data_IF_714733396082
#
_entry.id   IF_714733396082
#
_cell.length_a   1.000
_cell.length_b   1.000
_cell.length_c   1.000
_cell.angle_alpha   90.00
_cell.angle_beta   90.00
_cell.angle_gamma   90.00
#
_symmetry.space_group_name_H-M   'P 1'
#
loop_
_entity.id
_entity.type
_entity.pdbx_description
1 polymer ?
#
# COMPACT_ATOMS: atom_id res chain seq x y z
N UNK A 1 -23.40 -9.22 32.75
CA UNK A 1 -21.56 -8.44 33.35
C UNK A 1 -21.61 -7.27 34.57
N UNK A 2 -21.39 -7.56 35.49
CA UNK A 2 -21.21 -5.92 35.59
C UNK A 2 -19.97 -5.65 35.44
N UNK A 3 -19.85 -4.26 34.66
CA UNK A 3 -18.63 -3.89 34.46
C UNK A 3 -18.67 -2.27 35.09
N UNK A 4 -17.64 -2.06 35.99
CA UNK A 4 -17.49 -1.09 36.96
C UNK A 4 -16.05 -0.99 36.40
N UNK A 5 -15.62 0.72 36.24
CA UNK A 5 -14.49 1.10 35.99
C UNK A 5 -14.33 2.65 37.39
N UNK A 6 -13.21 2.23 37.85
CA UNK A 6 -12.90 3.87 38.41
C UNK A 6 -11.38 4.02 39.15
N UNK A 7 -10.65 4.92 38.66
CA UNK A 7 -9.24 5.46 38.94
C UNK A 7 -7.97 3.89 38.11
N UNK A 8 -8.36 3.61 37.28
CA UNK A 8 -7.46 2.92 36.49
C UNK A 8 -8.15 1.75 37.24
N UNK A 9 -8.76 0.93 38.20
CA UNK A 9 -9.02 -0.63 37.94
C UNK A 9 -10.18 -0.26 37.59
N UNK A 10 -10.45 -1.73 36.43
CA UNK A 10 -11.89 -2.66 35.58
C UNK A 10 -12.04 -3.34 36.55
N UNK A 11 -13.32 -3.76 36.68
CA UNK A 11 -13.93 -4.83 37.55
C UNK A 11 -14.94 -5.66 36.45
N UNK A 12 -14.51 -6.90 36.39
CA UNK A 12 -15.50 -7.46 35.49
C UNK A 12 -16.29 -8.76 36.66
N UNK A 13 -17.13 -8.70 36.68
CA UNK A 13 -18.34 -9.41 37.90
C UNK A 13 -18.14 -9.41 38.99
N UNK A 14 -17.39 -8.27 39.33
CA UNK A 14 -16.50 -8.01 40.78
C UNK A 14 -15.06 -8.86 40.78
N UNK A 15 -14.55 -8.56 39.95
CA UNK A 15 -13.34 -9.41 39.88
C UNK A 15 -12.78 -7.96 39.41
N UNK A 16 -11.02 -7.50 39.93
CA UNK A 16 -10.60 -7.10 39.49
C UNK A 16 -9.66 -7.61 37.96
N UNK A 17 -9.79 -6.30 37.36
CA UNK A 17 -8.86 -6.52 35.41
C UNK A 17 -7.46 -6.67 35.96
N UNK A 18 -6.85 -6.84 35.78
CA UNK A 18 -5.46 -6.80 36.53
C UNK A 18 -4.89 -8.34 36.61
N UNK A 19 -3.32 -8.45 37.14
CA UNK A 19 -2.61 -9.46 37.26
C UNK A 19 -2.04 -10.49 36.56
N UNK A 20 -1.61 -11.41 36.64
CA UNK A 20 -0.69 -11.93 35.40
C UNK A 20 -1.58 -12.55 34.27
N UNK A 21 -2.79 -12.54 34.50
CA UNK A 21 -3.55 -13.01 33.44
C UNK A 21 -4.49 -11.73 32.69
N UNK A 22 -4.03 -10.84 32.94
CA UNK A 22 -4.38 -9.62 32.11
C UNK A 22 -3.18 -8.84 31.27
N UNK A 23 -3.83 -8.81 29.91
CA UNK A 23 -2.80 -8.23 28.94
C UNK A 23 -3.24 -6.96 28.61
N UNK A 24 -3.10 -5.88 29.36
CA UNK A 24 -3.50 -4.24 28.27
C UNK A 24 -2.80 -3.88 27.34
N UNK A 25 -3.43 -3.58 26.55
CA UNK A 25 -2.77 -3.22 24.89
C UNK A 25 -1.92 -2.31 25.57
N UNK A 26 -0.65 -2.11 24.80
CA UNK A 26 0.19 -0.81 24.84
C UNK A 26 -0.31 0.47 23.93
N UNK A 27 0.15 1.82 24.49
CA UNK A 27 -0.16 3.07 24.12
C UNK A 27 0.89 3.77 23.34
N UNK A 28 0.85 3.45 21.95
CA UNK A 28 2.42 4.16 21.67
C UNK A 28 2.00 5.72 21.13
N UNK A 29 2.43 6.87 22.20
CA UNK A 29 2.40 8.21 22.48
C UNK A 29 3.11 8.82 21.56
N UNK A 30 2.24 10.22 21.23
CA UNK A 30 3.60 10.76 20.70
C UNK A 30 2.45 12.62 21.01
N UNK A 31 3.41 13.72 20.23
CA UNK A 31 2.18 14.99 20.88
C UNK A 31 1.38 15.16 19.73
N UNK A 32 0.02 14.87 20.36
CA UNK A 32 -1.43 15.00 19.87
C UNK A 32 -1.71 13.73 19.74
N UNK A 33 -1.45 12.71 19.35
CA UNK A 33 -1.96 11.50 18.88
C UNK A 33 -1.17 10.20 20.23
N UNK A 34 -2.49 9.02 20.23
CA UNK A 34 -2.24 8.09 20.97
C UNK A 34 -2.85 6.89 19.80
N UNK A 35 -1.74 6.22 19.62
CA UNK A 35 -1.99 4.58 18.78
C UNK A 35 -1.94 3.77 19.69
N UNK A 36 -3.09 2.70 19.75
CA UNK A 36 -2.91 1.08 20.74
C UNK A 36 -2.06 0.44 19.43
N UNK A 37 -1.22 -0.19 20.42
CA UNK A 37 -0.50 -1.70 19.81
C UNK A 37 -1.47 -2.85 20.16
N UNK A 38 -2.08 -3.37 19.13
CA UNK A 38 -3.13 -4.28 19.28
C UNK A 38 -2.01 -5.78 18.71
N UNK A 39 -1.80 -6.43 20.36
CA UNK A 39 -1.19 -7.68 19.92
C UNK A 39 -1.60 -9.04 20.59
N UNK A 40 -3.40 -8.38 20.87
CA UNK A 40 -4.07 -9.64 21.55
C UNK A 40 -5.27 -9.93 20.89
N UNK A 41 -5.66 -9.22 20.02
CA UNK A 41 -6.93 -9.73 19.40
C UNK A 41 -7.25 -11.20 18.41
N UNK A 42 -7.67 -11.81 18.57
CA UNK A 42 -7.47 -13.21 18.29
C UNK A 42 -7.96 -13.16 16.78
N UNK A 43 -8.38 -11.85 16.56
CA UNK A 43 -9.17 -12.16 14.77
C UNK A 43 -7.98 -11.23 13.67
N UNK A 44 -6.81 -10.49 14.64
CA UNK A 44 -5.83 -9.47 14.19
C UNK A 44 -5.32 -10.06 12.80
N UNK A 45 -5.00 -11.61 11.98
CA UNK A 45 -4.75 -11.39 10.77
C UNK A 45 -5.47 -11.85 10.02
N UNK A 46 -6.96 -11.73 10.00
CA UNK A 46 -8.01 -11.23 9.33
C UNK A 46 -8.51 -12.48 8.44
N UNK A 47 -8.18 -13.60 8.81
CA UNK A 47 -7.79 -15.21 8.44
C UNK A 47 -9.22 -16.35 9.55
N UNK A 48 -8.16 -16.25 10.65
CA UNK A 48 -8.91 -16.94 11.65
C UNK A 48 -8.71 -16.88 12.98
N UNK A 49 -9.02 -16.82 13.64
CA UNK A 49 -8.99 -17.46 15.06
C UNK A 49 -8.00 -17.58 15.23
N UNK A 50 -6.69 -16.52 15.80
CA UNK A 50 -5.66 -17.03 16.22
C UNK A 50 -4.80 -17.04 17.99
N UNK A 51 -4.65 -18.03 18.30
CA UNK A 51 -4.12 -17.47 19.67
C UNK A 51 -3.45 -16.18 19.96
N UNK A 52 -3.49 -15.81 21.20
CA UNK A 52 -2.85 -14.74 21.78
C UNK A 52 -2.06 -14.91 22.44
N UNK A 53 -0.68 -13.91 21.29
CA UNK A 53 0.57 -14.17 20.80
C UNK A 53 1.54 -12.53 21.18
N UNK A 54 1.18 -12.24 22.52
CA UNK A 54 1.70 -10.47 22.90
C UNK A 54 3.25 -10.76 21.85
N UNK A 55 3.73 -9.81 21.53
CA UNK A 55 5.30 -9.28 21.23
C UNK A 55 6.14 -9.04 22.51
N UNK A 56 6.89 -9.52 22.59
CA UNK A 56 8.17 -9.67 23.74
C UNK A 56 8.54 -8.20 24.01
N UNK A 57 8.61 -7.02 22.98
CA UNK A 57 8.74 -5.53 23.65
C UNK A 57 8.48 -4.88 22.33
N UNK A 58 7.51 -3.82 23.31
CA UNK A 58 6.75 -3.03 22.20
C UNK A 58 7.49 -1.57 22.20
N UNK A 59 8.85 -1.33 22.64
CA UNK A 59 10.05 -0.29 23.17
C UNK A 59 10.21 0.10 21.53
N UNK A 60 10.30 -1.07 20.69
CA UNK A 60 10.87 -0.50 19.09
C UNK A 60 9.90 0.34 18.50
N UNK A 61 8.19 -0.67 18.74
CA UNK A 61 7.25 0.58 18.39
C UNK A 61 7.38 1.84 18.62
N UNK A 62 7.58 2.14 19.66
CA UNK A 62 7.31 3.63 20.46
C UNK A 62 8.42 4.34 20.02
N UNK A 63 9.58 3.80 20.12
CA UNK A 63 10.49 4.38 19.46
C UNK A 63 10.95 4.90 17.85
N UNK A 64 10.23 4.27 17.15
CA UNK A 64 9.87 4.34 15.73
C UNK A 64 8.37 5.08 15.63
N UNK A 65 7.83 4.91 16.23
CA UNK A 65 6.10 5.90 16.17
C UNK A 65 6.70 7.53 16.53
N UNK A 66 7.37 7.65 17.21
CA UNK A 66 7.52 8.97 17.46
C UNK A 66 7.78 9.91 16.54
N UNK A 67 9.13 9.82 16.00
CA UNK A 67 10.24 10.39 15.31
C UNK A 67 8.78 10.05 13.67
N UNK A 68 8.07 8.87 13.69
CA UNK A 68 7.66 8.70 12.43
C UNK A 68 5.83 10.32 12.65
N UNK A 69 5.69 10.09 13.99
CA UNK A 69 4.08 11.14 13.96
C UNK A 69 4.99 12.68 13.70
N UNK A 70 5.87 12.80 14.14
CA UNK A 70 7.41 13.97 14.08
C UNK A 70 6.90 14.51 12.54
N UNK A 71 7.60 13.45 11.52
CA UNK A 71 7.01 13.67 10.17
C UNK A 71 6.38 13.72 9.76
N UNK A 72 5.06 13.18 10.24
CA UNK A 72 3.87 13.18 9.79
C UNK A 72 3.03 14.74 10.06
N UNK A 73 3.11 14.42 10.71
CA UNK A 73 2.94 16.43 11.34
C UNK A 73 3.75 17.27 10.38
N UNK A 74 4.84 17.71 10.83
CA UNK A 74 5.73 18.87 9.92
C UNK A 74 5.42 18.19 8.42
N UNK A 75 4.38 17.33 7.96
CA UNK A 75 4.90 17.18 6.23
C UNK A 75 3.05 17.44 5.88
N UNK A 76 1.80 17.49 6.43
CA UNK A 76 0.52 17.45 6.60
C UNK A 76 -0.15 17.68 7.73
N UNK A 77 0.10 18.89 8.53
CA UNK A 77 -0.94 18.95 9.55
C UNK A 77 -1.95 18.64 9.33
N UNK A 78 -2.96 18.74 8.54
CA UNK A 78 -4.67 18.11 8.82
C UNK A 78 -4.75 16.83 8.05
N UNK A 79 -3.62 16.05 7.31
CA UNK A 79 -3.53 14.65 7.01
C UNK A 79 -3.03 14.12 8.79
N UNK A 80 -2.29 14.71 9.12
CA UNK A 80 -1.75 13.79 10.24
C UNK A 80 -2.83 14.46 11.40
N UNK A 81 -4.28 15.61 11.67
CA UNK A 81 -5.11 15.44 12.73
C UNK A 81 -5.80 14.71 12.43
N UNK A 82 -6.18 14.66 10.68
CA UNK A 82 -7.38 13.40 10.71
C UNK A 82 -6.38 11.90 10.64
N UNK A 83 -5.74 11.54 11.21
CA UNK A 83 -5.10 10.42 11.05
C UNK A 83 -5.02 10.13 13.16
N UNK A 84 -4.75 11.65 13.43
CA UNK A 84 -5.05 11.18 14.92
C UNK A 84 -6.22 10.78 15.90
N UNK A 85 -7.33 11.45 14.80
CA UNK A 85 -8.63 11.17 15.05
C UNK A 85 -9.06 9.94 14.26
N UNK A 86 -8.61 9.22 13.23
CA UNK A 86 -9.18 8.25 12.74
C UNK A 86 -8.68 6.78 12.72
N UNK A 87 -7.58 6.95 13.65
CA UNK A 87 -6.49 5.63 13.05
C UNK A 87 -6.62 5.25 14.79
N UNK A 88 -6.93 4.06 15.26
CA UNK A 88 -7.06 3.56 16.52
C UNK A 88 -6.47 2.93 16.89
N UNK A 89 -6.04 1.85 15.93
CA UNK A 89 -4.90 0.94 16.49
C UNK A 89 -4.12 0.49 15.61
N UNK A 90 -2.71 -0.19 16.10
CA UNK A 90 -1.67 -1.03 15.11
C UNK A 90 -1.71 -2.10 15.49
N UNK A 91 -2.19 -3.42 14.14
CA UNK A 91 -1.51 -5.22 15.15
C UNK A 91 -0.75 -4.90 14.59
N UNK A 92 0.56 -5.26 15.46
CA UNK A 92 1.95 -5.39 14.79
C UNK A 92 2.03 -7.21 14.46
N UNK A 93 3.17 -6.79 13.36
CA UNK A 93 3.57 -8.36 12.97
C UNK A 93 5.02 -8.02 12.84
N UNK A 94 5.55 -9.41 12.98
CA UNK A 94 7.13 -9.47 12.56
C UNK A 94 7.59 -8.62 11.57
N UNK A 95 8.73 -8.25 11.44
CA UNK A 95 9.16 -7.36 10.21
C UNK A 95 9.48 -8.54 9.24
N UNK A 96 8.67 -7.34 8.08
CA UNK A 96 9.19 -8.09 6.62
C UNK A 96 10.77 -7.66 5.89
N UNK A 97 10.39 -8.51 4.93
CA UNK A 97 11.62 -8.12 3.68
C UNK A 97 11.99 -6.30 3.53
N UNK A 98 13.14 -6.14 3.99
CA UNK A 98 13.42 -4.17 3.80
C UNK A 98 13.18 -4.35 2.68
N UNK A 99 12.33 -3.10 2.53
CA UNK A 99 11.52 -2.28 1.05
C UNK A 99 10.21 -2.97 0.71
N UNK A 100 9.77 -4.12 1.32
CA UNK A 100 8.59 -4.49 0.99
C UNK A 100 7.91 -5.07 2.47
N UNK A 101 7.71 -4.08 2.94
CA UNK A 101 6.79 -3.68 4.39
C UNK A 101 5.34 -4.52 3.78
N UNK A 102 5.04 -5.05 5.16
CA UNK A 102 3.54 -5.62 4.72
C UNK A 102 2.49 -5.01 6.01
N UNK A 103 1.91 -4.59 4.98
CA UNK A 103 0.55 -4.14 5.83
C UNK A 103 -0.97 -4.15 5.55
N UNK A 104 -2.07 -4.19 5.62
CA UNK A 104 -3.45 -4.22 5.56
C UNK A 104 -4.56 -3.73 6.29
N UNK A 105 -5.43 -3.19 6.03
CA UNK A 105 -6.41 -2.81 6.44
C UNK A 105 -7.84 -3.27 6.13
N UNK A 106 -8.86 -3.44 6.84
CA UNK A 106 -10.20 -4.10 6.67
C UNK A 106 -11.42 -3.12 7.07
N UNK A 107 -12.52 -2.57 5.93
CA UNK A 107 -13.38 -1.85 6.13
C UNK A 107 -14.00 -2.60 7.53
N UNK A 108 -14.34 -3.72 7.69
CA UNK A 108 -15.10 -4.38 8.83
C UNK A 108 -14.35 -4.26 10.15
N UNK A 109 -12.92 -3.64 9.98
CA UNK A 109 -11.90 -3.14 11.51
C UNK A 109 -11.80 -1.36 11.04
N UNK A 110 -12.49 -0.36 10.50
CA UNK A 110 -12.43 0.36 10.61
C UNK A 110 -11.33 1.12 11.73
N UNK A 111 -10.40 1.96 11.24
CA UNK A 111 -9.33 2.42 12.29
C UNK A 111 -8.17 1.64 12.23
N UNK A 112 -8.30 0.34 11.88
CA UNK A 112 -7.51 -0.62 12.50
C UNK A 112 -6.71 -0.52 11.28
N UNK A 113 -5.34 -1.02 11.40
CA UNK A 113 -4.25 -0.95 10.68
C UNK A 113 -3.03 -2.23 10.87
N UNK A 114 -3.25 -3.42 10.13
CA UNK A 114 -2.11 -4.76 10.14
C UNK A 114 -1.05 -3.73 9.53
N UNK A 115 0.00 -4.00 10.54
CA UNK A 115 1.48 -3.60 9.69
C UNK A 115 2.78 -4.57 10.40
N UNK A 116 3.45 -4.89 9.35
CA UNK A 116 4.94 -5.62 9.71
C UNK A 116 5.81 -4.66 10.69
N UNK A 117 6.92 -4.95 11.80
CA UNK A 117 7.16 -4.03 12.30
C UNK A 117 8.51 -3.13 11.29
N UNK A 118 8.04 -1.63 11.46
CA UNK A 118 8.86 -0.97 10.12
C UNK A 118 10.52 -0.88 10.45
N UNK A 119 11.25 -0.72 9.25
CA UNK A 119 12.55 -0.48 9.07
C UNK A 119 13.28 0.57 9.70
N UNK A 120 12.61 1.68 9.67
CA UNK A 120 12.58 2.89 10.04
C UNK A 120 11.41 3.90 10.20
N UNK A 121 11.38 5.49 10.54
CA UNK A 121 10.14 6.18 10.85
C UNK A 121 9.59 6.75 9.28
N UNK A 122 10.76 6.67 8.66
CA UNK A 122 9.62 7.21 6.98
C UNK A 122 8.92 6.21 6.53
N UNK A 123 9.08 4.63 6.46
CA UNK A 123 8.43 3.50 6.27
C UNK A 123 7.38 3.37 7.37
N UNK A 124 7.35 3.93 8.30
CA UNK A 124 6.02 3.78 9.45
C UNK A 124 5.09 5.13 9.10
N UNK A 125 5.63 6.05 8.89
CA UNK A 125 4.80 7.32 8.64
C UNK A 125 4.41 6.96 7.16
N UNK A 126 5.06 6.61 6.53
CA UNK A 126 4.39 5.82 4.75
C UNK A 126 3.37 4.62 4.64
N UNK A 127 3.42 4.08 5.93
CA UNK A 127 2.65 2.87 6.31
C UNK A 127 1.65 3.53 6.80
N UNK A 128 1.57 4.02 7.93
CA UNK A 128 0.51 4.82 8.42
C UNK A 128 -0.53 5.64 7.44
N UNK A 129 0.35 6.41 6.48
CA UNK A 129 -0.60 7.00 5.37
C UNK A 129 -1.39 6.43 4.54
N UNK A 130 -0.71 5.07 3.99
CA UNK A 130 -1.32 4.06 2.84
C UNK A 130 -2.88 3.38 4.04
N UNK A 131 -2.42 2.53 5.27
CA UNK A 131 -3.47 1.91 5.95
C UNK A 131 -4.70 3.53 5.94
N UNK A 132 -4.24 4.45 6.46
CA UNK A 132 -5.20 5.29 6.71
C UNK A 132 -6.68 5.59 5.85
N UNK A 133 -5.59 6.32 4.77
CA UNK A 133 -6.18 5.90 3.07
C UNK A 133 -7.19 4.55 2.77
N UNK A 134 -6.88 3.52 2.93
CA UNK A 134 -7.38 2.61 2.88
C UNK A 134 -8.68 2.32 4.05
N UNK A 135 -8.43 3.01 4.89
CA UNK A 135 -9.84 3.24 6.12
C UNK A 135 -10.79 3.95 5.82
N UNK A 136 -10.21 5.49 5.16
CA UNK A 136 -11.22 6.25 4.84
C UNK A 136 -11.72 5.72 3.65
N UNK A 137 -11.48 5.17 2.73
CA UNK A 137 -11.76 5.28 1.38
C UNK A 137 -12.99 3.48 1.77
N UNK A 138 -12.87 3.01 2.57
CA UNK A 138 -13.63 1.75 3.07
C UNK A 138 -15.08 2.74 4.19
N UNK A 139 -14.40 3.74 4.83
CA UNK A 139 -15.33 4.29 5.68
C UNK A 139 -16.49 4.84 4.14
N UNK A 140 -15.87 5.44 3.53
CA UNK A 140 -16.64 6.07 2.95
C UNK A 140 -17.63 5.37 1.76
N UNK A 141 -17.07 4.32 1.14
CA UNK A 141 -17.77 2.70 0.52
C UNK A 141 -18.87 2.30 1.27
N UNK A 142 -18.56 1.92 2.65
CA UNK A 142 -19.69 1.22 3.51
C UNK A 142 -20.66 2.53 3.35
N UNK A 143 -20.48 3.59 3.40
CA UNK A 143 -21.78 4.38 3.27
C UNK A 143 -22.52 4.82 1.64
N UNK A 144 -21.68 5.05 0.85
CA UNK A 144 -22.02 5.50 -0.42
C UNK A 144 -21.08 3.75 -1.33
N UNK A 145 -21.70 3.70 -2.38
CA UNK A 145 -21.66 2.28 -3.55
C UNK A 145 -20.61 3.50 -5.02
N UNK A 146 -19.44 3.13 -5.21
CA UNK A 146 -19.03 3.83 -6.22
C UNK A 146 -18.65 3.55 -7.40
N UNK A 147 -19.21 2.11 -7.76
CA UNK A 147 -18.96 1.34 -8.68
C UNK A 147 -20.33 -0.29 -8.27
N UNK A 148 -20.53 -0.72 -10.07
CA UNK A 148 -21.25 -1.81 -9.97
C UNK A 148 -20.56 -2.92 -10.85
N UNK A 149 -19.41 -3.47 -10.17
CA UNK A 149 -18.88 -4.47 -10.67
C UNK A 149 -18.45 -5.81 -9.96
N UNK A 150 -19.20 -6.42 -10.16
CA UNK A 150 -19.48 -7.99 -9.87
C UNK A 150 -18.39 -9.05 -9.87
N UNK A 151 -16.95 -8.34 -10.23
CA UNK A 151 -15.76 -8.62 -9.76
C UNK A 151 -15.08 -9.51 -11.17
N UNK A 152 -15.90 -9.64 -12.09
CA UNK A 152 -15.71 -10.65 -13.24
C UNK A 152 -13.85 -10.32 -13.86
N UNK A 153 -14.45 -8.86 -13.74
CA UNK A 153 -13.25 -7.93 -14.64
C UNK A 153 -11.64 -8.33 -14.11
N UNK A 154 -10.95 -8.03 -14.56
CA UNK A 154 -9.62 -8.29 -13.82
C UNK A 154 -8.83 -7.09 -14.71
N UNK A 155 -7.81 -6.41 -13.65
CA UNK A 155 -7.21 -5.46 -13.70
C UNK A 155 -5.79 -5.14 -13.59
N UNK A 156 -4.54 -4.66 -14.22
CA UNK A 156 -3.32 -4.37 -13.53
C UNK A 156 -3.35 -3.45 -12.51
N UNK A 157 -2.79 -4.01 -11.05
CA UNK A 157 -2.26 -3.05 -10.35
C UNK A 157 -0.61 -2.86 -10.08
N UNK A 158 -0.41 -1.90 -10.31
CA UNK A 158 1.28 -1.34 -10.44
C UNK A 158 1.93 -1.65 -9.16
N UNK A 159 1.34 -1.81 -7.90
CA UNK A 159 2.04 -2.11 -6.32
C UNK A 159 1.49 -3.21 -6.19
N UNK A 160 1.11 -4.73 -7.27
CA UNK A 160 0.71 -5.81 -7.21
C UNK A 160 0.58 -6.55 -7.65
N UNK A 161 1.59 -7.99 -7.41
CA UNK A 161 1.97 -9.18 -8.42
C UNK A 161 0.50 -9.63 -9.13
N UNK A 162 -0.48 -9.49 -8.46
CA UNK A 162 -1.93 -10.26 -8.97
C UNK A 162 -2.62 -9.57 -9.74
N UNK A 163 -3.59 -9.24 -10.69
CA UNK A 163 -4.44 -8.65 -11.19
C UNK A 163 -5.75 -8.75 -10.30
N UNK A 164 -6.22 -7.51 -10.12
CA UNK A 164 -7.18 -7.03 -8.95
C UNK A 164 -8.64 -6.58 -9.83
N UNK A 165 -10.17 -6.90 -9.04
CA UNK A 165 -11.27 -6.50 -9.33
C UNK A 165 -11.15 -5.01 -9.20
N UNK A 166 -12.38 -4.56 -10.23
CA UNK A 166 -12.58 -2.62 -10.10
C UNK A 166 -12.26 -2.16 -8.53
N UNK A 167 -12.71 -2.65 -7.55
CA UNK A 167 -13.12 -2.45 -6.30
C UNK A 167 -11.55 -2.19 -5.39
N UNK A 168 -10.87 -3.26 -5.76
CA UNK A 168 -8.99 -3.40 -5.43
C UNK A 168 -8.23 -2.52 -5.83
N UNK A 169 -8.84 -2.18 -7.30
CA UNK A 169 -8.10 -1.39 -7.98
C UNK A 169 -7.93 -0.26 -7.41
N UNK A 170 -9.22 0.35 -7.05
CA UNK A 170 -9.82 1.48 -6.92
C UNK A 170 -9.18 1.87 -5.30
N UNK A 171 -9.31 1.05 -4.29
CA UNK A 171 -8.75 0.78 -2.83
C UNK A 171 -7.09 1.30 -3.03
N UNK A 172 -6.63 0.81 -3.81
CA UNK A 172 -4.85 0.83 -4.10
C UNK A 172 -5.28 2.06 -4.75
N UNK A 173 -5.77 2.47 -5.71
CA UNK A 173 -5.72 4.20 -6.00
C UNK A 173 -5.88 5.29 -5.24
N UNK A 174 -6.60 5.23 -4.49
CA UNK A 174 -6.42 5.89 -3.20
C UNK A 174 -5.29 5.84 -2.38
N UNK A 175 -5.40 4.40 -1.61
CA UNK A 175 -4.08 4.33 -1.04
C UNK A 175 -2.63 5.37 -1.62
N UNK A 176 -2.53 5.01 -2.59
CA UNK A 176 -0.96 5.28 -3.06
C UNK A 176 -1.11 6.49 -3.91
N UNK A 177 -2.55 7.17 -4.06
CA UNK A 177 -2.83 8.70 -3.96
C UNK A 177 -1.76 9.81 -2.57
N UNK A 178 -2.49 8.69 -1.20
CA UNK A 178 -1.70 9.74 -0.14
C UNK A 178 -0.32 9.24 -0.16
N UNK A 179 0.18 7.85 -0.75
CA UNK A 179 1.45 7.87 -0.39
C UNK A 179 2.36 8.95 -1.22
N UNK A 180 2.01 8.63 -2.84
CA UNK A 180 2.88 9.66 -3.47
C UNK A 180 2.38 11.21 -2.76
N UNK A 181 1.29 11.48 -2.47
CA UNK A 181 1.30 13.29 -1.48
C UNK A 181 2.75 13.31 -0.60
N UNK A 182 2.39 12.15 0.14
CA UNK A 182 3.72 11.86 1.32
C UNK A 182 5.16 11.96 0.70
N UNK A 183 5.26 11.41 -0.09
CA UNK A 183 6.73 11.23 -0.62
C UNK A 183 7.42 12.48 -1.26
N UNK A 184 6.11 13.16 -1.75
CA UNK A 184 6.16 14.47 -2.78
C UNK A 184 6.99 15.47 -1.95
N UNK A 185 7.14 15.12 -0.57
CA UNK A 185 7.83 16.12 0.68
C UNK A 185 9.38 15.68 0.82
N UNK A 186 9.63 14.62 0.02
CA UNK A 186 11.12 14.18 0.61
C UNK A 186 11.70 14.55 -0.61
N UNK A 187 12.98 15.28 -0.36
CA UNK A 187 13.95 15.96 -0.86
C UNK A 187 14.99 15.48 -1.17
N UNK A 188 15.64 13.80 -0.42
CA UNK A 188 16.62 13.04 -0.42
C UNK A 188 16.39 11.74 -1.70
N UNK A 189 17.28 11.57 -2.21
CA UNK A 189 17.03 10.44 -3.11
C UNK A 189 16.26 9.24 -3.30
N UNK A 190 15.68 8.89 -2.12
CA UNK A 190 15.01 7.46 -2.26
C UNK A 190 13.60 8.46 -1.93
N UNK A 191 13.09 9.15 -1.35
CA UNK A 191 11.87 9.92 -1.38
C UNK A 191 11.58 10.64 -2.84
N UNK A 192 12.72 11.03 -3.53
CA UNK A 192 12.77 11.17 -4.78
C UNK A 192 12.15 10.28 -5.80
N UNK A 193 12.53 9.39 -5.60
CA UNK A 193 12.39 7.80 -6.13
C UNK A 193 11.17 7.41 -5.70
N UNK A 194 10.45 7.13 -4.31
CA UNK A 194 9.17 6.62 -4.18
C UNK A 194 8.51 7.87 -5.01
N UNK A 195 8.34 9.18 -4.86
CA UNK A 195 7.65 9.70 -5.49
C UNK A 195 7.40 9.95 -6.80
N UNK A 196 8.80 9.28 -7.47
CA UNK A 196 8.65 9.47 -9.02
C UNK A 196 7.57 8.27 -9.80
N UNK A 197 8.02 7.24 -8.55
CA UNK A 197 7.82 6.04 -8.99
C UNK A 197 5.92 5.69 -8.50
N UNK A 198 5.47 6.52 -7.69
CA UNK A 198 4.05 6.11 -7.24
C UNK A 198 3.31 7.49 -7.88
N UNK A 199 3.69 8.44 -8.67
CA UNK A 199 3.26 8.91 -9.18
C UNK A 199 2.73 8.80 -10.65
N UNK A 200 3.64 7.96 -11.33
CA UNK A 200 3.86 7.41 -12.38
C UNK A 200 2.67 6.44 -12.54
N UNK A 201 2.78 5.23 -11.26
CA UNK A 201 1.86 4.39 -11.21
C UNK A 201 0.45 4.46 -10.90
N UNK A 202 0.34 5.54 -10.13
CA UNK A 202 -1.28 5.95 -9.50
C UNK A 202 -1.85 6.51 -10.83
N UNK A 203 -1.01 7.38 -11.61
CA UNK A 203 -1.58 8.12 -12.62
C UNK A 203 -2.25 7.15 -13.86
N UNK A 204 -1.23 5.77 -13.98
CA UNK A 204 -1.93 4.67 -14.57
C UNK A 204 -2.66 4.08 -13.95
N UNK A 205 -2.76 4.01 -12.83
CA UNK A 205 -4.03 3.67 -12.38
C UNK A 205 -5.33 4.58 -12.33
N UNK A 206 -5.37 5.47 -12.38
CA UNK A 206 -6.12 5.95 -12.48
C UNK A 206 -6.97 6.51 -13.57
N UNK A 207 -6.29 6.39 -14.78
CA UNK A 207 -6.61 6.12 -16.32
C UNK A 207 -7.35 5.23 -16.55
N UNK A 208 -6.36 4.04 -15.83
CA UNK A 208 -7.24 2.42 -16.08
C UNK A 208 -8.57 2.36 -15.99
N UNK A 209 -8.76 3.05 -14.09
CA UNK A 209 -10.24 3.06 -13.70
C UNK A 209 -11.04 3.90 -14.46
N UNK A 210 -10.84 4.97 -14.57
CA UNK A 210 -11.01 5.87 -15.16
C UNK A 210 -12.21 5.55 -16.72
N UNK A 211 -11.20 5.09 -17.20
CA UNK A 211 -11.92 4.53 -18.75
C UNK A 211 -12.73 3.01 -18.38
N UNK A 212 -12.59 2.70 -17.89
CA UNK A 212 -13.36 0.86 -17.19
C UNK A 212 -14.31 1.37 -16.95
N UNK A 213 -15.86 0.67 -17.78
CA UNK A 213 -16.79 0.41 -17.29
C UNK A 213 -17.14 -0.02 -15.45
N UNK A 214 -18.06 0.15 -15.20
CA UNK A 214 -18.80 0.11 -13.78
C UNK A 214 -18.56 0.54 -12.34
N UNK A 215 -18.04 2.35 -13.16
CA UNK A 215 -17.64 3.26 -11.92
C UNK A 215 -19.52 3.65 -12.14
N UNK A 216 -19.97 4.17 -10.83
CA UNK A 216 -21.17 5.13 -11.03
C UNK A 216 -21.18 6.45 -11.40
N UNK A 217 -21.69 7.44 -10.87
CA UNK A 217 -21.60 9.24 -11.03
C UNK A 217 -20.40 9.80 -10.20
N UNK A 218 -20.51 9.15 -8.84
CA UNK A 218 -19.95 9.12 -7.35
C UNK A 218 -18.55 8.62 -7.84
N UNK A 219 -18.46 7.90 -8.15
CA UNK A 219 -16.89 6.62 -8.29
C UNK A 219 -16.39 7.43 -9.99
N UNK A 220 -16.80 8.23 -10.11
CA UNK A 220 -16.34 8.70 -11.96
C UNK A 220 -15.87 10.14 -10.88
N UNK A 221 -16.30 11.11 -10.39
CA UNK A 221 -16.04 12.22 -9.90
C UNK A 221 -15.39 12.54 -8.71
N UNK A 222 -14.88 11.10 -8.08
CA UNK A 222 -13.87 10.68 -7.62
C UNK A 222 -12.00 10.38 -8.25
N UNK A 223 -12.63 9.69 -9.01
CA UNK A 223 -11.48 9.49 -9.86
C UNK A 223 -10.99 10.93 -11.17
N UNK A 224 -11.94 11.56 -10.97
CA UNK A 224 -12.11 13.02 -11.90
C UNK A 224 -11.30 13.60 -10.82
N UNK A 225 -11.17 13.71 -9.52
CA UNK A 225 -10.49 14.55 -8.54
C UNK A 225 -9.71 14.19 -8.46
N UNK A 226 -9.43 13.13 -8.20
CA UNK A 226 -7.91 12.48 -8.00
C UNK A 226 -7.21 12.83 -9.08
N UNK A 227 -7.56 12.06 -10.52
CA UNK A 227 -6.70 12.80 -11.62
C UNK A 227 -6.43 13.91 -11.83
N UNK A 228 -7.36 14.73 -11.40
CA UNK A 228 -6.85 15.97 -11.60
C UNK A 228 -6.03 16.86 -10.43
N UNK A 229 -5.61 16.36 -9.27
CA UNK A 229 -5.33 16.85 -7.96
C UNK A 229 -3.81 16.10 -8.75
N UNK A 230 -3.58 14.67 -8.88
CA UNK A 230 -2.20 13.72 -9.46
C UNK A 230 -1.39 15.07 -10.87
N UNK A 231 -2.24 15.01 -11.76
CA UNK A 231 -2.03 15.80 -13.34
C UNK A 231 -0.89 16.33 -12.86
N UNK A 232 -1.16 17.99 -12.01
CA UNK A 232 -0.06 18.48 -12.01
C UNK A 232 1.51 17.83 -10.97
N UNK A 233 1.09 16.95 -10.25
CA UNK A 233 2.54 16.68 -9.72
C UNK A 233 3.55 15.80 -10.96
N UNK A 234 2.81 14.98 -11.80
CA UNK A 234 3.53 14.51 -13.34
C UNK A 234 4.54 15.36 -13.49
N UNK A 235 4.55 16.98 -13.76
CA UNK A 235 5.38 17.21 -14.37
C UNK A 235 6.63 17.75 -13.39
N UNK A 236 6.13 17.95 -11.76
CA UNK A 236 6.95 17.92 -10.94
C UNK A 236 8.69 17.37 -10.96
N UNK A 237 9.80 18.62 -10.86
CA UNK A 237 11.33 18.15 -11.07
C UNK A 237 11.34 17.28 -10.19
N UNK A 238 12.12 16.01 -10.28
CA UNK A 238 13.57 14.87 -9.13
C UNK A 238 14.37 15.11 -10.26
N UNK A 239 15.08 14.81 -9.33
CA UNK A 239 16.78 14.31 -10.05
C UNK A 239 16.86 13.14 -11.38
N UNK A 240 17.22 13.73 -12.53
CA UNK A 240 16.64 12.74 -13.53
C UNK A 240 17.41 11.45 -13.63
N UNK A 241 18.95 10.82 -12.64
CA UNK A 241 19.10 9.83 -12.67
C UNK A 241 18.06 9.03 -11.65
N UNK A 242 17.30 9.73 -10.80
CA UNK A 242 16.38 9.01 -10.00
C UNK A 242 15.06 9.07 -10.56
N UNK A 243 14.69 9.54 -11.74
CA UNK A 243 13.69 10.07 -13.19
C UNK A 243 13.95 8.27 -13.24
N UNK A 244 14.81 8.57 -13.73
CA UNK A 244 15.69 7.36 -14.84
C UNK A 244 15.30 5.58 -14.58
N UNK A 245 15.63 5.56 -12.64
CA UNK A 245 15.20 4.76 -12.20
C UNK A 245 13.97 4.23 -11.67
N UNK A 246 13.19 5.45 -11.60
CA UNK A 246 11.38 4.91 -11.44
C UNK A 246 10.98 4.26 -12.68
N UNK A 247 11.25 5.39 -14.17
CA UNK A 247 10.83 4.79 -14.82
C UNK A 247 11.13 3.32 -15.27
N UNK A 248 12.51 2.80 -15.13
CA UNK A 248 12.83 1.62 -15.45
C UNK A 248 12.28 0.46 -13.95
N UNK A 249 11.88 0.97 -13.16
CA UNK A 249 10.85 0.52 -12.22
C UNK A 249 9.80 0.12 -13.03
N UNK A 250 8.98 0.75 -13.57
CA UNK A 250 7.61 1.15 -13.59
C UNK A 250 7.56 -0.07 -15.11
N UNK A 251 8.77 0.38 -15.69
CA UNK A 251 8.15 -0.16 -17.02
C UNK A 251 8.64 -1.96 -16.92
N UNK A 252 9.74 -1.97 -15.66
CA UNK A 252 10.04 -3.45 -15.77
C UNK A 252 8.70 -4.56 -15.15
N UNK A 253 8.31 -3.27 -13.98
CA UNK A 253 7.27 -4.54 -13.45
C UNK A 253 6.41 -4.55 -14.17
N UNK A 254 5.54 -3.54 -15.07
CA UNK A 254 4.54 -3.82 -16.04
C UNK A 254 5.02 -4.66 -17.19
N UNK A 255 6.40 -4.66 -17.63
CA UNK A 255 6.21 -6.32 -18.36
C UNK A 255 6.57 -7.26 -17.77
N UNK A 256 7.30 -7.46 -16.43
CA UNK A 256 6.84 -9.04 -16.06
C UNK A 256 5.59 -8.87 -16.10
N UNK A 257 4.80 -7.86 -15.30
CA UNK A 257 3.20 -8.49 -14.95
C UNK A 257 2.72 -9.34 -15.96
N UNK A 258 2.33 -8.56 -17.31
CA UNK A 258 2.28 -8.44 -18.58
C UNK A 258 2.51 -9.94 -19.07
N UNK A 259 4.02 -10.83 -19.03
CA UNK A 259 4.32 -11.94 -19.29
C UNK A 259 3.90 -13.18 -18.44
N UNK A 260 3.11 -12.32 -17.30
CA UNK A 260 2.76 -13.50 -16.20
C UNK A 260 1.14 -13.48 -15.94
N UNK A 261 0.65 -12.66 -16.77
CA UNK A 261 -0.86 -12.42 -16.63
C UNK A 261 -1.39 -12.41 -18.02
N UNK A 262 -0.79 -12.00 -19.23
CA UNK A 262 -1.46 -11.97 -20.34
C UNK A 262 -1.41 -13.13 -20.97
N UNK A 263 -2.20 -13.48 -21.92
CA UNK A 263 -2.23 -14.75 -22.47
C UNK A 263 -2.96 -14.00 -24.12
N UNK A 264 -1.87 -13.94 -25.11
CA UNK A 264 -2.23 -13.47 -26.31
C UNK A 264 -2.65 -14.69 -27.18
N UNK A 265 -3.38 -14.07 -28.32
CA UNK A 265 -3.66 -15.65 -29.08
C UNK A 265 -2.64 -16.09 -29.66
N UNK A 266 -2.60 -17.52 -29.52
CA UNK A 266 -1.52 -18.62 -29.66
C UNK A 266 -0.86 -18.32 -31.45
N UNK A 267 -1.40 -17.94 -32.71
CA UNK A 267 -0.91 -17.52 -33.60
C UNK A 267 -0.49 -15.71 -33.79
N UNK A 268 -0.66 -14.93 -32.90
CA UNK A 268 -0.51 -13.43 -32.77
C UNK A 268 1.30 -14.13 -32.77
N UNK A 269 1.53 -15.38 -31.37
CA UNK A 269 2.13 -15.13 -30.55
C UNK A 269 3.25 -16.12 -31.28
N UNK A 270 3.12 -16.58 -32.39
CA UNK A 270 4.12 -17.60 -33.34
C UNK A 270 4.16 -16.49 -34.41
N UNK A 271 3.23 -15.78 -35.30
CA UNK A 271 3.84 -14.89 -36.00
C UNK A 271 4.84 -13.84 -35.56
N UNK A 272 4.82 -13.00 -34.25
CA UNK A 272 6.30 -12.12 -33.75
C UNK A 272 6.92 -13.44 -33.25
N UNK A 273 7.26 -14.74 -32.91
CA UNK A 273 8.27 -15.16 -32.74
C UNK A 273 9.17 -15.58 -33.72
N UNK A 274 8.15 -15.84 -35.25
CA UNK A 274 8.73 -16.19 -36.41
C UNK A 274 9.71 -14.92 -36.98
N UNK A 275 8.85 -13.66 -36.98
CA UNK A 275 9.42 -12.45 -37.16
C UNK A 275 10.80 -12.34 -35.99
N UNK A 276 10.76 -11.95 -35.33
CA UNK A 276 11.53 -12.21 -34.24
C UNK A 276 12.81 -12.73 -34.67
N UNK A 277 12.87 -14.19 -34.86
CA UNK A 277 13.54 -15.15 -35.15
C UNK A 277 14.19 -14.55 -36.50
N UNK A 278 13.81 -13.73 -37.58
CA UNK A 278 13.97 -13.73 -38.89
C UNK A 278 14.74 -12.09 -38.75
N UNK A 279 14.49 -11.32 -37.84
CA UNK A 279 15.02 -10.03 -37.63
C UNK A 279 14.16 -9.28 -38.62
N UNK A 280 13.05 -9.57 -38.71
CA UNK A 280 12.06 -8.56 -39.78
C UNK A 280 11.39 -7.63 -38.45
N UNK A 281 10.48 -7.08 -38.90
CA UNK A 281 10.19 -6.27 -37.79
C UNK A 281 8.32 -6.37 -37.70
N UNK A 282 8.38 -6.52 -36.34
CA UNK A 282 7.27 -7.34 -35.67
C UNK A 282 5.85 -7.00 -36.31
N UNK A 283 4.66 -7.34 -36.74
CA UNK A 283 3.41 -7.31 -37.09
C UNK A 283 2.52 -6.84 -35.96
N UNK A 284 2.67 -5.31 -36.79
CA UNK A 284 1.29 -4.34 -35.99
C UNK A 284 0.19 -5.14 -35.83
N UNK A 285 -0.67 -5.51 -34.24
CA UNK A 285 -1.98 -5.98 -34.09
C UNK A 285 -2.34 -4.66 -33.61
N UNK A 286 -2.92 -3.90 -34.56
CA UNK A 286 -3.57 -2.52 -34.48
C UNK A 286 -4.98 -2.41 -33.81
N UNK A 287 -5.48 -3.70 -34.23
CA UNK A 287 -6.94 -4.22 -34.28
C UNK A 287 -7.05 -5.48 -33.28
N UNK A 288 -6.61 -5.93 -32.77
CA UNK A 288 -7.07 -6.79 -31.59
C UNK A 288 -6.82 -6.21 -30.63
N UNK A 289 -8.28 -6.48 -29.51
CA UNK A 289 -8.18 -6.31 -28.22
C UNK A 289 -7.07 -6.51 -27.34
N UNK A 290 -6.63 -6.01 -26.47
CA UNK A 290 -5.85 -6.47 -25.03
C UNK A 290 -6.49 -7.73 -24.72
N UNK A 291 -5.48 -8.63 -24.88
CA UNK A 291 -5.78 -10.04 -23.77
C UNK A 291 -6.85 -9.74 -22.13
N UNK A 292 -7.88 -9.76 -21.89
CA UNK A 292 -8.11 -10.16 -20.54
C UNK A 292 -7.10 -10.75 -19.79
N UNK A 293 -6.53 -9.84 -18.52
CA UNK A 293 -5.77 -10.58 -17.54
C UNK A 293 -6.54 -12.24 -16.88
N UNK A 294 -5.31 -13.20 -16.86
CA UNK A 294 -5.58 -14.46 -16.25
C UNK A 294 -4.83 -14.16 -15.27
N UNK A 295 -5.26 -15.15 -13.79
CA UNK A 295 -4.28 -14.88 -13.31
C UNK A 295 -3.38 -15.68 -13.34
N UNK A 296 -1.89 -15.42 -13.06
CA UNK A 296 -0.83 -16.49 -13.25
C UNK A 296 0.12 -16.30 -11.98
N UNK A 297 0.83 -17.31 -11.55
CA UNK A 297 1.49 -17.45 -10.86
C UNK A 297 3.17 -17.23 -11.21
N UNK A 298 3.53 -15.93 -10.89
CA UNK A 298 4.73 -15.41 -10.69
C UNK A 298 6.06 -15.88 -9.98
N UNK A 299 7.08 -16.73 -10.35
CA UNK A 299 7.74 -17.13 -9.33
C UNK A 299 8.68 -16.19 -8.65
N UNK A 300 8.71 -14.59 -8.85
CA UNK A 300 9.26 -13.83 -8.06
C UNK A 300 8.53 -13.13 -7.54
N UNK A 301 9.02 -11.92 -6.75
CA UNK A 301 8.19 -10.85 -6.83
C UNK A 301 8.15 -9.54 -7.55
N UNK A 302 7.38 -8.58 -8.48
CA UNK A 302 7.19 -8.59 -9.73
C UNK A 302 7.90 -6.80 -9.29
N UNK A 303 8.21 -6.53 -8.03
CA UNK A 303 8.75 -5.64 -8.26
C UNK A 303 10.10 -5.48 -7.32
N UNK A 304 11.31 -6.57 -7.65
CA UNK A 304 12.44 -7.00 -7.56
C UNK A 304 12.77 -6.04 -7.99
N UNK A 305 12.84 -5.38 -8.83
CA UNK A 305 13.95 -3.96 -9.36
C UNK A 305 13.61 -3.10 -8.81
N UNK A 306 12.64 -2.50 -8.20
CA UNK A 306 12.21 -1.33 -7.77
C UNK A 306 13.06 -1.91 -6.29
N UNK A 307 12.62 -2.87 -5.32
CA UNK A 307 13.33 -3.40 -4.10
C UNK A 307 15.00 -3.42 -4.69
N UNK A 308 15.59 -3.60 -5.38
CA UNK A 308 17.02 -3.51 -6.09
C UNK A 308 17.34 -2.17 -6.14
N UNK A 309 16.58 -0.56 -6.58
CA UNK A 309 17.14 0.63 -6.89
C UNK A 309 16.61 1.03 -5.34
N UNK A 310 15.71 1.16 -4.47
CA UNK A 310 15.43 1.51 -3.19
C UNK A 310 17.04 1.26 -2.24
N UNK A 311 17.31 -0.13 -2.42
CA UNK A 311 18.70 -0.67 -1.43
C UNK A 311 19.75 0.26 -2.00
N UNK A 312 19.79 0.26 -3.43
CA UNK A 312 20.51 1.34 -4.24
C UNK A 312 20.64 2.88 -3.77
N UNK A 313 19.55 3.25 -3.30
CA UNK A 313 19.42 4.52 -3.17
C UNK A 313 19.77 4.92 -1.52
N UNK A 314 19.07 3.74 -0.83
CA UNK A 314 19.05 4.39 0.71
C UNK A 314 20.14 3.39 1.13
N UNK A 315 20.87 2.63 0.79
CA UNK A 315 22.08 1.95 1.69
C UNK A 315 23.10 1.22 0.28
N UNK A 316 23.92 2.05 -0.10
CA UNK A 316 24.29 1.96 -0.96
C UNK A 316 25.72 0.38 -0.80
N UNK A 317 26.11 0.29 0.45
CA UNK A 317 27.21 -0.39 0.56
C UNK A 317 26.19 -1.66 1.12
N UNK A 318 24.81 -1.69 1.49
CA UNK A 318 23.64 -2.82 2.01
C UNK A 318 23.78 -3.43 0.22
N UNK A 319 23.69 -2.25 -0.61
CA UNK A 319 23.43 -2.92 -1.99
C UNK A 319 24.42 -3.89 -2.23
N UNK A 320 25.35 -3.37 -2.42
CA UNK A 320 27.02 -3.61 -2.73
C UNK A 320 27.22 -5.45 -1.56
N UNK A 321 26.80 -5.57 -1.09
CA UNK A 321 26.84 -6.76 -0.13
C UNK A 321 25.93 -8.16 -0.66
N UNK A 322 24.67 -7.66 -0.95
CA UNK A 322 23.52 -8.55 -1.73
C UNK A 322 24.18 -9.06 -2.82
N UNK A 323 25.20 -8.47 -3.53
CA UNK A 323 25.92 -9.46 -4.69
C UNK A 323 26.68 -11.09 -4.04
N UNK A 324 27.02 -10.75 -2.78
CA UNK A 324 27.96 -11.72 -2.32
C UNK A 324 27.46 -12.84 -1.64
#
# INVERSE_FOLDING_TARGET
AEVSAAAGSVRIAGRPLGGPDWHALTELRADGCTLLLDDTDPYRDLRAPAGVEPIDSTAEWQELFGPAWDILRRTDTEVAEALAGGLVSVVPRPRAERFRPHSASSGDAFGTALASAPDDAEQFASTLVHEFQHNKLSAFMHLFTLYDDQGTRLHYAPWRDDPRPLGGLLQGVYAFFGVTAFWRRRGHALGQFEFALWRSQTAYALRAVGSADGLNDLGRRLVAELTRRIEPWLDEPVDARVRTAAALAVADHRATWRACHLRPEPGTLRAHATAWAAGNPLPRTTDEPEPAPVPGSPARGIDTRAVLLRWLLADPAGFAALRD
#
